data_IF_459731451207
#
_entry.id   IF_459731451207
#
_cell.length_a   1.000
_cell.length_b   1.000
_cell.length_c   1.000
_cell.angle_alpha   90.00
_cell.angle_beta   90.00
_cell.angle_gamma   90.00
#
_symmetry.space_group_name_H-M   'P 1'
#
loop_
_entity.id
_entity.type
_entity.pdbx_description
1 polymer ?
#
# COMPACT_ATOMS: atom_id res chain seq x y z
N UNK A 1 8.43 -1.18 -2.59
CA UNK A 1 8.51 -0.75 -1.57
C UNK A 1 9.68 -1.46 -0.42
N UNK A 2 10.44 -0.58 -0.15
CA UNK A 2 11.73 -0.75 0.92
C UNK A 2 11.18 -0.05 2.79
N UNK A 3 11.15 -0.06 3.70
CA UNK A 3 11.31 0.05 4.87
C UNK A 3 12.49 0.92 5.37
N UNK A 4 11.86 1.78 5.61
CA UNK A 4 13.49 2.45 6.22
C UNK A 4 13.58 3.26 4.95
N UNK A 5 13.43 3.38 3.82
CA UNK A 5 13.74 4.32 2.71
C UNK A 5 12.60 4.85 1.81
N UNK A 6 11.20 4.50 2.03
CA UNK A 6 10.64 5.41 1.81
C UNK A 6 10.18 7.04 1.84
N UNK A 7 9.59 7.91 1.77
CA UNK A 7 9.33 9.48 1.92
C UNK A 7 8.40 9.42 3.62
N UNK A 8 7.36 8.30 3.36
CA UNK A 8 6.42 8.13 4.23
C UNK A 8 6.43 6.88 5.22
N UNK A 9 6.86 6.52 5.90
CA UNK A 9 6.89 5.28 7.19
C UNK A 9 6.02 4.40 7.01
N UNK A 10 7.34 3.09 6.82
CA UNK A 10 7.38 2.00 6.19
C UNK A 10 7.80 1.17 6.94
N UNK A 11 7.40 0.50 8.13
CA UNK A 11 7.83 0.01 9.43
C UNK A 11 7.38 -1.92 9.31
N UNK A 12 8.20 -3.13 9.35
CA UNK A 12 7.87 -4.14 9.21
C UNK A 12 8.70 -4.80 10.55
N UNK A 13 7.58 -5.65 11.02
CA UNK A 13 8.21 -6.52 11.76
C UNK A 13 7.69 -8.11 11.41
N UNK A 14 9.00 -8.92 11.85
CA UNK A 14 8.85 -10.70 11.27
C UNK A 14 8.75 -11.95 12.45
N UNK A 15 8.12 -12.15 12.74
CA UNK A 15 7.76 -13.27 14.15
C UNK A 15 7.63 -14.57 13.63
N UNK A 16 8.43 -15.60 14.11
CA UNK A 16 7.11 -16.80 14.25
C UNK A 16 5.77 -16.98 14.94
N UNK A 17 4.96 -17.16 14.35
CA UNK A 17 3.41 -17.49 15.07
C UNK A 17 3.89 -17.99 16.03
N UNK A 18 4.26 -19.18 16.47
CA UNK A 18 4.40 -19.45 17.93
C UNK A 18 5.22 -18.42 18.58
N UNK A 19 5.93 -17.84 18.29
CA UNK A 19 6.56 -16.65 19.53
C UNK A 19 5.42 -15.72 20.22
N UNK A 20 4.30 -15.20 19.06
CA UNK A 20 3.41 -14.69 19.48
C UNK A 20 2.17 -14.65 19.85
N UNK A 21 2.40 -16.13 19.40
CA UNK A 21 0.42 -16.62 20.16
C UNK A 21 0.84 -17.96 20.37
N UNK A 22 1.72 -18.67 21.72
CA UNK A 22 1.93 -19.79 21.76
C UNK A 22 0.72 -21.13 21.60
N UNK A 23 -0.72 -20.69 21.76
CA UNK A 23 -1.78 -21.18 21.77
C UNK A 23 -1.81 -21.93 20.05
N UNK A 24 -1.01 -21.89 19.29
CA UNK A 24 -0.85 -22.23 17.88
C UNK A 24 0.27 -23.33 18.10
N UNK A 25 -0.46 -24.92 17.72
CA UNK A 25 0.51 -25.47 17.59
C UNK A 25 1.32 -25.99 16.22
N UNK A 26 2.34 -25.54 15.82
CA UNK A 26 3.16 -25.62 14.93
C UNK A 26 3.98 -26.93 14.64
N UNK A 27 3.68 -27.53 13.63
CA UNK A 27 4.48 -29.01 13.28
C UNK A 27 6.01 -28.87 13.12
N UNK A 28 6.90 -29.91 13.67
CA UNK A 28 8.32 -29.73 13.62
C UNK A 28 8.83 -29.29 12.52
N UNK A 29 9.61 -28.44 12.10
CA UNK A 29 10.28 -27.99 10.73
C UNK A 29 9.58 -27.20 9.19
N UNK A 30 7.77 -27.02 10.14
CA UNK A 30 6.88 -26.29 9.60
C UNK A 30 7.58 -24.50 9.73
N UNK A 31 7.91 -23.75 8.60
CA UNK A 31 7.91 -22.49 8.49
C UNK A 31 6.54 -21.87 8.86
N UNK A 32 6.34 -21.15 9.82
CA UNK A 32 4.76 -20.38 9.75
C UNK A 32 5.12 -18.84 10.62
N UNK A 33 5.16 -18.04 9.89
CA UNK A 33 5.62 -16.75 10.34
C UNK A 33 4.22 -16.06 10.37
N UNK A 34 4.74 -14.73 11.36
CA UNK A 34 3.53 -13.54 11.21
C UNK A 34 4.26 -12.38 10.74
N UNK A 35 3.57 -11.40 10.00
CA UNK A 35 4.37 -9.86 9.79
C UNK A 35 3.30 -8.97 9.91
N UNK A 36 3.39 -7.84 10.71
CA UNK A 36 3.46 -6.69 10.90
C UNK A 36 3.58 -5.59 10.17
N UNK A 37 2.86 -4.62 9.72
CA UNK A 37 3.20 -3.67 8.73
C UNK A 37 2.12 -2.47 9.36
N UNK A 38 3.47 -1.41 9.77
CA UNK A 38 2.83 -0.36 9.91
C UNK A 38 3.12 0.86 8.77
N UNK A 39 2.01 1.70 7.86
CA UNK A 39 2.60 2.33 6.83
C UNK A 39 1.91 3.23 6.65
N UNK A 40 2.17 4.54 6.44
CA UNK A 40 1.52 5.98 5.69
C UNK A 40 1.04 5.32 4.71
N UNK A 41 -0.80 6.16 4.13
CA UNK A 41 -1.38 5.88 3.47
C UNK A 41 -0.96 5.92 1.94
N UNK A 42 0.34 7.08 1.95
CA UNK A 42 1.04 7.87 0.51
C UNK A 42 2.64 6.93 0.69
N UNK A 43 2.55 5.43 0.58
CA UNK A 43 3.42 4.61 0.75
C UNK A 43 3.75 3.52 -0.83
N UNK A 44 4.37 3.72 -1.46
CA UNK A 44 4.84 3.17 -2.85
C UNK A 44 3.87 3.27 -3.84
N UNK A 45 3.42 2.76 -4.40
CA UNK A 45 2.03 2.61 -5.36
C UNK A 45 0.97 2.46 -4.24
N UNK A 46 0.22 3.48 -4.88
CA UNK A 46 -0.62 3.77 -3.86
C UNK A 46 -2.01 4.52 -4.69
N UNK A 47 -3.13 4.51 -4.46
CA UNK A 47 -4.31 5.45 -4.85
C UNK A 47 -4.82 6.24 -3.80
N UNK A 48 -5.06 7.57 -4.04
CA UNK A 48 -5.59 8.65 -3.50
C UNK A 48 -7.18 8.96 -3.75
N UNK A 49 -7.74 8.80 -2.52
CA UNK A 49 -9.45 9.14 -3.07
C UNK A 49 -9.70 10.75 -2.20
N UNK A 50 -10.87 11.41 -2.98
CA UNK A 50 -11.29 12.49 -3.02
C UNK A 50 -11.31 13.32 -1.13
N UNK A 51 -11.39 12.34 -0.50
CA UNK A 51 -10.91 12.68 0.66
C UNK A 51 -9.88 13.18 1.23
N UNK A 52 -8.93 12.92 0.12
CA UNK A 52 -7.14 13.56 0.53
C UNK A 52 -7.09 15.14 0.76
N UNK A 53 -8.29 15.58 -0.48
CA UNK A 53 -8.39 17.11 -0.16
C UNK A 53 -9.57 17.79 -0.64
N UNK A 54 -10.42 16.61 -0.07
CA UNK A 54 -11.96 17.09 -0.30
C UNK A 54 -12.69 17.18 1.53
N UNK A 55 -12.48 17.61 2.29
CA UNK A 55 -13.10 17.49 3.65
C UNK A 55 -14.68 16.24 3.05
N UNK A 56 -15.08 16.86 1.99
CA UNK A 56 -16.52 15.89 1.99
C UNK A 56 -16.43 14.78 0.37
N UNK A 57 -15.51 14.78 0.38
CA UNK A 57 -15.10 13.64 -0.47
C UNK A 57 -15.11 12.30 0.38
N UNK A 58 -15.83 11.48 -0.73
CA UNK A 58 -15.38 9.78 -0.30
C UNK A 58 -14.27 9.37 0.44
N UNK A 59 -14.10 8.55 1.10
CA UNK A 59 -12.84 7.83 1.74
C UNK A 59 -12.82 6.37 1.11
N UNK A 60 -11.31 5.69 1.12
CA UNK A 60 -11.37 4.55 0.75
C UNK A 60 -12.26 3.16 1.26
N UNK A 61 -13.06 3.85 2.17
CA UNK A 61 -14.52 2.69 2.51
C UNK A 61 -15.42 2.81 1.81
N UNK A 62 -15.41 3.98 1.19
CA UNK A 62 -16.86 4.26 0.88
C UNK A 62 -16.76 4.36 -1.06
N UNK A 63 -15.24 5.04 -1.76
CA UNK A 63 -15.68 5.12 -2.28
C UNK A 63 -15.98 3.65 -3.31
N UNK A 64 -16.48 3.87 -4.94
CA UNK A 64 -17.20 2.33 -5.25
C UNK A 64 -16.18 1.82 -5.92
N UNK A 65 -16.16 0.26 -5.64
CA UNK A 65 -15.11 -0.63 -6.56
C UNK A 65 -15.28 -0.25 -8.11
N UNK A 66 -16.26 -0.20 -8.61
CA UNK A 66 -16.18 -0.31 -10.09
C UNK A 66 -15.92 0.76 -10.35
N UNK A 67 -15.24 2.25 -9.86
CA UNK A 67 -15.17 2.66 -10.48
C UNK A 67 -12.98 2.80 -10.56
N UNK A 68 -12.87 1.52 -9.57
CA UNK A 68 -11.30 1.16 -9.80
C UNK A 68 -11.37 0.03 -10.82
N UNK A 69 -11.94 -0.53 -11.73
CA UNK A 69 -11.80 -1.06 -12.80
C UNK A 69 -12.29 -0.69 -14.03
N UNK A 70 -11.67 -0.58 -14.96
CA UNK A 70 -11.67 -0.01 -16.46
C UNK A 70 -10.97 -0.01 -17.24
N UNK A 71 -10.86 0.10 -18.73
CA UNK A 71 -10.19 0.17 -19.71
C UNK A 71 -9.68 1.25 -19.45
N UNK A 72 -8.03 1.30 -19.79
CA UNK A 72 -6.68 2.90 -19.65
C UNK A 72 -6.40 2.96 -21.39
N UNK A 73 -6.00 3.97 -21.34
CA UNK A 73 -5.30 4.54 -22.08
C UNK A 73 -3.84 4.69 -21.53
N UNK A 74 -2.71 4.22 -22.19
CA UNK A 74 -1.03 4.48 -21.72
C UNK A 74 -0.74 5.88 -22.55
N UNK A 75 -0.55 6.78 -21.99
CA UNK A 75 0.06 8.18 -22.63
C UNK A 75 1.50 8.31 -21.91
N UNK A 76 2.27 8.12 -23.29
CA UNK A 76 3.54 8.21 -22.70
C UNK A 76 4.39 9.46 -23.05
N UNK A 77 4.60 10.37 -22.24
CA UNK A 77 5.60 11.96 -22.24
C UNK A 77 7.04 11.55 -21.97
N UNK A 78 7.50 10.53 -21.67
CA UNK A 78 8.80 10.41 -21.33
C UNK A 78 9.89 11.46 -22.09
N UNK A 79 9.63 11.97 -23.36
CA UNK A 79 10.42 12.33 -24.48
C UNK A 79 9.98 14.20 -23.71
N UNK A 80 9.21 14.72 -23.18
CA UNK A 80 8.94 15.75 -22.55
C UNK A 80 10.06 16.85 -21.73
N UNK A 81 10.28 17.88 -21.09
CA UNK A 81 11.22 18.27 -20.66
C UNK A 81 10.22 19.46 -19.61
N UNK A 82 10.15 19.44 -17.79
CA UNK A 82 9.83 20.66 -17.36
C UNK A 82 9.18 21.44 -18.09
N UNK A 83 8.42 22.06 -17.89
CA UNK A 83 7.27 23.32 -18.36
C UNK A 83 7.18 23.72 -19.72
N UNK A 84 7.13 21.93 -20.55
CA UNK A 84 6.66 21.78 -22.35
C UNK A 84 5.66 21.69 -22.42
N UNK A 85 4.66 22.40 -23.05
CA UNK A 85 3.13 22.27 -23.02
C UNK A 85 2.91 20.59 -23.88
N UNK A 86 2.02 20.21 -23.69
CA UNK A 86 1.29 19.08 -23.75
C UNK A 86 0.72 19.24 -25.39
#
# INVERSE_FOLDING_TARGET
MYAGKEEYGLELETHKTADLYPQYQVDDGVWYILQSVHMGSHCGTHIEFPYHHNRNGMDAGSFPLERLIGDCVLLDYSHKKPNEAV
#
